data_IF_406039278777
#
_entry.id   IF_406039278777
#
_cell.length_a   1.000
_cell.length_b   1.000
_cell.length_c   1.000
_cell.angle_alpha   90.00
_cell.angle_beta   90.00
_cell.angle_gamma   90.00
#
_symmetry.space_group_name_H-M   'P 1'
#
loop_
_entity.id
_entity.type
_entity.pdbx_description
1 polymer ?
#
# COMPACT_ATOMS: atom_id res chain seq x y z
N UNK A 1 1.57 2.98 -10.48
CA UNK A 1 0.55 1.97 -10.27
C UNK A 1 -0.08 2.83 -8.87
N UNK A 2 -1.42 3.68 -9.43
CA UNK A 2 -2.84 3.52 -8.66
C UNK A 2 -2.71 2.99 -7.21
N UNK A 3 -2.66 3.15 -6.16
CA UNK A 3 -3.12 2.22 -5.15
C UNK A 3 -4.37 3.14 -4.04
N UNK A 4 -4.96 2.46 -3.50
CA UNK A 4 -5.54 2.76 -2.23
C UNK A 4 -5.21 2.54 -0.69
N UNK A 5 -4.06 2.64 -1.01
CA UNK A 5 -2.90 2.62 0.54
C UNK A 5 -3.59 3.46 1.38
N UNK A 6 -3.23 4.90 0.92
CA UNK A 6 -3.73 6.23 1.96
C UNK A 6 -5.06 6.07 2.68
N UNK A 7 -5.97 6.05 1.07
CA UNK A 7 -7.44 5.65 1.73
C UNK A 7 -7.81 4.94 3.27
N UNK A 8 -7.31 4.23 3.00
CA UNK A 8 -7.24 2.66 3.72
C UNK A 8 -6.33 2.83 5.39
N UNK A 9 -5.52 3.63 4.77
CA UNK A 9 -4.58 4.08 5.96
C UNK A 9 -5.08 5.07 7.01
N UNK A 10 -6.13 6.11 6.48
CA UNK A 10 -6.70 7.23 7.17
C UNK A 10 -8.12 6.60 7.55
N UNK A 11 -8.94 5.88 6.93
CA UNK A 11 -9.55 5.15 7.23
C UNK A 11 -9.24 4.38 8.47
N UNK A 12 -8.23 3.69 8.73
CA UNK A 12 -7.50 3.04 10.36
C UNK A 12 -6.94 4.17 11.34
N UNK A 13 -6.99 5.33 10.68
CA UNK A 13 -6.14 6.69 11.77
C UNK A 13 -5.32 6.23 12.33
N UNK A 14 -4.29 5.49 11.04
CA UNK A 14 -2.95 5.02 11.22
C UNK A 14 -2.07 6.26 10.13
N UNK A 15 -0.97 6.59 10.81
CA UNK A 15 0.24 7.52 10.11
C UNK A 15 0.99 6.86 8.97
N UNK A 16 1.47 7.66 8.23
CA UNK A 16 2.19 6.53 7.40
C UNK A 16 3.61 5.94 8.21
N UNK A 17 4.07 6.68 9.73
CA UNK A 17 5.22 5.89 10.31
C UNK A 17 4.81 4.74 10.82
N UNK A 18 3.48 4.38 11.44
CA UNK A 18 2.79 3.54 12.27
C UNK A 18 2.78 2.16 11.25
N UNK A 19 1.97 2.84 9.24
CA UNK A 19 1.71 1.41 8.80
C UNK A 19 3.29 1.14 8.38
N UNK A 20 4.32 1.94 7.93
CA UNK A 20 5.49 1.70 7.97
C UNK A 20 6.10 0.38 9.32
N UNK A 21 6.07 0.78 9.93
CA UNK A 21 6.36 0.05 11.12
C UNK A 21 5.83 -1.36 11.44
N UNK A 22 4.22 -1.21 11.30
CA UNK A 22 3.10 -2.61 11.19
C UNK A 22 3.36 -3.82 10.05
N UNK A 23 4.30 -2.95 8.98
CA UNK A 23 4.67 -3.64 7.87
C UNK A 23 5.82 -4.05 7.52
N UNK A 24 7.04 -3.35 8.43
CA UNK A 24 7.92 -3.76 9.04
C UNK A 24 9.13 -3.03 7.61
N UNK A 25 8.25 -1.80 6.96
CA UNK A 25 9.40 -1.54 6.37
C UNK A 25 9.40 -0.24 6.10
N UNK A 26 9.96 0.87 5.55
CA UNK A 26 10.47 2.46 5.97
C UNK A 26 9.26 2.81 5.35
N UNK A 27 9.11 4.59 5.92
CA UNK A 27 8.33 5.62 6.14
C UNK A 27 8.12 6.02 4.28
N UNK A 28 9.62 6.02 3.85
CA UNK A 28 9.90 6.31 2.63
C UNK A 28 8.96 5.30 1.87
N UNK A 29 9.10 3.97 1.94
CA UNK A 29 8.25 3.41 0.98
C UNK A 29 7.02 3.60 0.92
N UNK A 30 6.19 3.89 1.97
CA UNK A 30 4.65 3.63 2.37
C UNK A 30 4.64 5.12 1.45
N UNK A 31 5.29 6.11 1.43
CA UNK A 31 5.05 7.61 0.78
C UNK A 31 5.21 7.01 -0.99
N UNK A 32 6.15 6.50 -1.48
CA UNK A 32 6.34 6.10 -2.68
C UNK A 32 5.34 5.38 -3.16
N UNK A 33 4.72 4.48 -2.27
CA UNK A 33 3.18 3.45 -2.77
C UNK A 33 2.42 4.69 -2.50
N UNK A 34 1.86 5.59 -1.81
CA UNK A 34 0.98 6.11 -1.85
C UNK A 34 0.86 7.27 -3.14
N UNK A 35 2.19 7.41 -3.25
CA UNK A 35 2.09 8.50 -4.61
C UNK A 35 2.22 7.39 -5.97
N UNK A 36 1.89 6.34 -5.90
CA UNK A 36 2.14 5.26 -7.03
C UNK A 36 3.51 5.42 -7.53
N UNK A 37 4.03 5.50 -7.47
CA UNK A 37 6.07 5.54 -8.06
C UNK A 37 6.65 4.05 -7.50
N UNK A 38 6.31 3.75 -6.76
CA UNK A 38 7.25 2.57 -6.26
C UNK A 38 6.49 1.32 -6.82
N UNK A 39 7.38 0.03 -7.24
CA UNK A 39 6.93 -0.71 -7.80
C UNK A 39 7.20 -1.93 -6.77
N UNK A 40 5.66 -2.33 -6.13
CA UNK A 40 5.58 -3.61 -4.91
C UNK A 40 5.96 -5.02 -5.36
N UNK A 41 6.59 -5.56 -4.81
CA UNK A 41 7.20 -7.03 -4.66
C UNK A 41 5.52 -7.76 -4.41
N UNK A 42 5.25 -8.74 -5.16
CA UNK A 42 4.43 -9.64 -4.76
C UNK A 42 4.60 -9.83 -3.61
N UNK A 43 5.44 -10.34 -2.12
CA UNK A 43 5.23 -10.49 -1.34
C UNK A 43 4.55 -9.59 -0.51
N UNK A 44 5.39 -8.19 -0.83
CA UNK A 44 4.95 -6.85 0.04
C UNK A 44 3.75 -6.75 -0.15
N UNK A 45 2.96 -6.61 -1.60
CA UNK A 45 1.21 -6.31 -1.93
C UNK A 45 0.78 -7.67 -1.03
N UNK A 46 0.89 -9.04 -0.42
CA UNK A 46 -0.12 -10.10 0.06
C UNK A 46 0.02 -9.29 1.44
N UNK A 47 1.15 -8.49 2.13
CA UNK A 47 1.20 -8.26 2.91
C UNK A 47 0.27 -7.28 3.61
N UNK A 48 0.86 -6.19 2.42
CA UNK A 48 -0.75 -5.34 2.64
C UNK A 48 -2.04 -5.51 2.81
N UNK A 49 -2.44 -6.11 1.52
CA UNK A 49 -3.18 -7.30 1.45
C UNK A 49 -4.06 -7.31 2.39
N UNK A 50 -3.23 -8.40 3.23
CA UNK A 50 -3.76 -9.06 4.40
C UNK A 50 -3.84 -7.89 5.88
N UNK A 51 -3.02 -7.16 6.14
CA UNK A 51 -3.13 -5.87 6.76
C UNK A 51 -4.63 -5.07 7.06
N UNK A 52 -4.71 -4.91 5.91
CA UNK A 52 -6.16 -4.40 5.13
C UNK A 52 -7.47 -5.38 5.50
N UNK A 53 -7.13 -6.44 4.98
CA UNK A 53 -7.97 -7.44 5.44
C UNK A 53 -8.43 -8.00 3.26
N UNK A 54 -8.14 -7.13 2.74
CA UNK A 54 -8.29 -7.23 1.25
C UNK A 54 -7.70 -7.61 0.50
N UNK A 55 -8.50 -7.76 -0.71
CA UNK A 55 -7.24 -8.33 -1.73
C UNK A 55 -6.25 -7.43 -2.68
N UNK A 56 -6.09 -8.07 -2.93
CA UNK A 56 -4.45 -7.01 -3.75
C UNK A 56 -5.39 -5.77 -4.69
N UNK A 57 -6.09 -6.58 -5.80
CA UNK A 57 -6.96 -5.98 -6.71
C UNK A 57 -7.66 -4.88 -6.02
N UNK A 58 -8.38 -5.21 -4.94
CA UNK A 58 -9.29 -3.74 -3.87
C UNK A 58 -8.19 -2.71 -3.82
N UNK A 59 -7.22 -3.09 -3.69
CA UNK A 59 -5.61 -2.14 -3.18
C UNK A 59 -5.03 -1.64 -4.17
N UNK A 60 -4.40 -2.28 -5.29
CA UNK A 60 -3.69 -2.28 -6.41
C UNK A 60 -4.37 -1.70 -7.35
N UNK A 61 -4.28 -0.41 -8.18
CA UNK A 61 -5.12 -0.55 -9.02
C UNK A 61 -4.07 -0.41 -10.44
N UNK A 62 -4.02 -1.80 -11.36
CA UNK A 62 -3.61 -1.97 -12.03
C UNK A 62 -4.51 -1.75 -13.43
N UNK A 63 -3.35 -0.44 -14.24
CA UNK A 63 -3.88 -0.24 -15.42
C UNK A 63 -3.54 -0.48 -16.89
N UNK A 64 -3.97 -1.43 -17.65
CA UNK A 64 -3.39 -1.72 -18.82
C UNK A 64 -3.09 0.08 -19.83
N UNK A 65 -2.12 -0.31 -20.23
CA UNK A 65 -1.46 0.75 -21.31
C UNK A 65 -1.72 0.12 -22.60
N UNK A 66 -2.49 -0.03 -23.36
CA UNK A 66 -1.73 -0.21 -24.88
C UNK A 66 -1.26 0.65 -26.15
#
# INVERSE_FOLDING_TARGET
METRIQELRKTQKLSQAELADALGITRQTIISLEKGRYTVTLELAFKIARFFGKSIEDIFIYEEMD
#
